data_IF_557168703610
#
_entry.id   IF_557168703610
#
_cell.length_a   1.000
_cell.length_b   1.000
_cell.length_c   1.000
_cell.angle_alpha   90.00
_cell.angle_beta   90.00
_cell.angle_gamma   90.00
#
_symmetry.space_group_name_H-M   'P 1'
#
loop_
_entity.id
_entity.type
_entity.pdbx_description
1 polymer ?
#
# COMPACT_ATOMS: atom_id res chain seq x y z
N UNK A 1 13.26 8.97 15.85
CA UNK A 1 13.50 8.45 17.55
C UNK A 1 15.02 8.22 17.71
N UNK A 2 15.21 8.61 18.80
CA UNK A 2 16.96 8.30 19.19
C UNK A 2 17.31 7.55 19.39
N UNK A 3 18.42 7.16 19.37
CA UNK A 3 19.04 5.60 19.90
C UNK A 3 18.36 5.09 21.03
N UNK A 4 18.44 5.99 22.21
CA UNK A 4 18.77 5.53 23.51
C UNK A 4 16.92 5.28 23.62
N UNK A 5 15.93 5.56 23.04
CA UNK A 5 14.17 5.49 23.12
C UNK A 5 13.89 4.10 22.01
N UNK A 6 15.09 3.39 21.81
CA UNK A 6 15.04 1.65 20.54
C UNK A 6 15.50 0.74 21.59
N UNK A 7 14.96 0.02 21.63
CA UNK A 7 15.00 -1.27 22.73
C UNK A 7 15.03 -2.70 21.37
N UNK A 8 16.01 -3.03 21.45
CA UNK A 8 15.89 -4.61 20.71
C UNK A 8 15.31 -5.71 21.54
N UNK A 9 14.08 -5.86 21.30
CA UNK A 9 13.01 -6.95 22.25
C UNK A 9 13.69 -8.06 21.85
N UNK A 10 13.84 -9.06 20.58
CA UNK A 10 14.20 -9.68 20.04
C UNK A 10 14.90 -10.09 18.55
N UNK A 11 15.94 -10.90 18.30
CA UNK A 11 16.54 -11.40 17.35
C UNK A 11 16.21 -12.75 16.71
N UNK A 12 15.92 -12.95 15.50
CA UNK A 12 15.29 -14.19 15.24
C UNK A 12 16.27 -14.84 14.32
N UNK A 13 17.12 -15.40 14.88
CA UNK A 13 17.43 -16.18 13.48
C UNK A 13 17.36 -17.05 12.51
N UNK A 14 17.66 -17.03 11.20
CA UNK A 14 17.13 -18.03 10.46
C UNK A 14 17.34 -17.57 8.59
N UNK A 15 17.59 -18.49 7.42
CA UNK A 15 17.47 -18.30 6.43
C UNK A 15 16.59 -17.24 6.25
N UNK A 16 15.38 -18.00 6.58
CA UNK A 16 13.66 -17.55 6.10
C UNK A 16 13.05 -17.15 6.93
N UNK A 17 11.92 -16.14 6.60
CA UNK A 17 11.25 -15.17 7.65
C UNK A 17 10.22 -16.43 8.68
N UNK A 18 9.91 -15.90 9.83
CA UNK A 18 9.09 -17.00 10.19
C UNK A 18 7.56 -17.14 10.24
N UNK A 19 7.25 -16.61 9.62
CA UNK A 19 5.52 -16.36 8.27
C UNK A 19 4.71 -16.24 9.72
N UNK A 20 3.76 -17.54 9.94
CA UNK A 20 2.65 -18.00 10.84
C UNK A 20 3.26 -17.54 12.61
N UNK A 21 4.55 -18.65 12.65
CA UNK A 21 5.83 -19.15 13.29
C UNK A 21 6.12 -17.85 14.11
N UNK A 22 6.06 -16.88 13.80
CA UNK A 22 6.34 -15.35 14.58
C UNK A 22 5.62 -15.04 15.38
N UNK A 23 4.61 -15.71 16.13
CA UNK A 23 3.51 -15.88 16.81
C UNK A 23 4.31 -16.50 18.23
N UNK A 24 4.88 -17.83 18.24
CA UNK A 24 5.56 -18.77 18.88
C UNK A 24 6.72 -17.52 19.71
N UNK A 25 7.68 -16.96 18.42
CA UNK A 25 8.90 -15.93 19.10
C UNK A 25 8.24 -14.82 20.11
N UNK A 26 6.82 -14.51 19.70
CA UNK A 26 6.33 -13.30 20.50
C UNK A 26 5.52 -13.53 21.54
N UNK A 27 5.42 -14.73 22.24
CA UNK A 27 4.94 -15.56 23.67
C UNK A 27 5.54 -14.63 24.59
N UNK A 28 6.87 -14.44 24.97
CA UNK A 28 7.57 -13.76 26.16
C UNK A 28 7.19 -12.61 26.19
N UNK A 29 7.69 -11.56 25.23
CA UNK A 29 7.20 -10.36 24.82
C UNK A 29 5.39 -10.14 25.25
N UNK A 30 4.44 -11.23 24.36
CA UNK A 30 3.14 -10.80 25.19
C UNK A 30 3.00 -11.03 26.69
N UNK A 31 3.67 -12.47 27.28
CA UNK A 31 3.46 -12.71 28.65
C UNK A 31 4.03 -10.84 29.55
N UNK A 32 5.80 -11.00 28.98
CA UNK A 32 5.80 -9.82 29.86
C UNK A 32 4.84 -8.32 29.46
N UNK A 33 4.26 -7.63 28.55
CA UNK A 33 3.01 -7.22 28.61
C UNK A 33 1.19 -7.38 29.49
N UNK A 34 1.42 -8.56 29.68
CA UNK A 34 0.24 -8.95 30.16
C UNK A 34 0.52 -8.34 31.78
N UNK A 35 1.78 -8.57 32.67
CA UNK A 35 1.87 -8.26 33.85
C UNK A 35 2.13 -7.25 33.73
N UNK A 36 3.34 -6.54 33.02
CA UNK A 36 2.73 -4.83 33.03
C UNK A 36 1.62 -4.12 32.87
N UNK A 37 1.15 -4.82 31.87
CA UNK A 37 -0.68 -3.90 31.88
C UNK A 37 -1.48 -4.35 33.25
N UNK A 38 -1.90 -5.31 33.69
CA UNK A 38 -2.18 -5.51 34.81
C UNK A 38 -1.68 -5.57 35.96
N UNK A 39 -0.72 -5.72 36.62
CA UNK A 39 -0.14 -5.79 37.91
C UNK A 39 0.84 -4.25 37.67
N UNK A 40 1.88 -4.06 36.68
CA UNK A 40 2.98 -3.45 36.86
C UNK A 40 3.98 -3.86 37.53
N UNK A 41 5.36 -3.49 37.23
CA UNK A 41 6.55 -3.56 37.84
C UNK A 41 6.99 -1.97 38.68
N UNK A 42 7.54 -2.34 39.61
CA UNK A 42 7.85 -1.05 40.28
C UNK A 42 9.52 -0.79 39.91
N UNK A 43 9.43 0.35 39.39
CA UNK A 43 10.69 1.23 38.57
C UNK A 43 11.12 2.23 39.51
N UNK A 44 12.27 2.41 39.79
CA UNK A 44 12.96 3.90 40.46
C UNK A 44 13.38 4.64 39.28
N UNK A 45 12.89 6.08 39.22
CA UNK A 45 12.82 6.91 38.60
C UNK A 45 14.34 7.96 38.80
N UNK A 46 15.12 7.88 38.08
CA UNK A 46 16.54 8.33 38.19
C UNK A 46 16.93 9.85 38.53
N UNK A 47 15.96 10.16 38.00
CA UNK A 47 15.61 12.11 37.75
C UNK A 47 14.97 12.26 39.12
N UNK A 48 13.81 11.71 39.27
CA UNK A 48 13.01 11.95 40.64
C UNK A 48 13.25 11.35 41.69
N UNK A 49 13.98 10.42 41.94
CA UNK A 49 14.91 9.82 42.87
C UNK A 49 13.53 9.33 44.11
N UNK A 50 12.32 8.42 43.06
CA UNK A 50 11.37 7.78 44.03
C UNK A 50 11.12 6.46 42.95
N UNK A 51 10.69 5.81 43.39
CA UNK A 51 9.74 4.19 42.70
C UNK A 51 9.06 4.52 42.45
N UNK A 52 8.08 4.01 41.39
CA UNK A 52 6.76 4.13 40.76
C UNK A 52 5.95 2.65 40.25
N UNK A 53 5.06 2.48 39.73
CA UNK A 53 4.74 1.21 39.09
C UNK A 53 4.59 1.77 37.93
N UNK A 54 5.51 1.05 37.11
CA UNK A 54 5.57 1.23 35.41
C UNK A 54 4.51 0.05 35.57
N UNK A 55 3.61 0.87 34.28
CA UNK A 55 2.74 -0.05 33.19
C UNK A 55 3.09 0.43 31.45
N UNK A 56 2.78 -0.86 31.30
CA UNK A 56 2.93 -0.81 29.29
C UNK A 56 1.95 -1.05 29.05
N UNK A 57 1.51 -0.51 27.48
CA UNK A 57 0.72 -1.31 26.64
C UNK A 57 1.46 -0.92 25.13
N UNK A 58 0.96 -2.14 24.63
CA UNK A 58 0.95 -2.18 23.47
C UNK A 58 0.29 -1.22 22.20
N UNK A 59 1.14 -0.11 21.74
CA UNK A 59 0.49 0.73 20.82
C UNK A 59 -0.64 0.40 19.94
N UNK A 60 0.42 -0.22 18.90
CA UNK A 60 0.22 -0.66 17.50
C UNK A 60 1.78 -1.15 16.99
N UNK A 61 1.51 -2.13 15.78
CA UNK A 61 2.65 -2.14 15.18
C UNK A 61 3.13 -1.36 13.41
N UNK A 62 4.15 -1.35 13.27
CA UNK A 62 4.36 -0.87 11.63
C UNK A 62 5.58 -1.76 11.38
N UNK A 63 5.16 -2.45 9.83
CA UNK A 63 5.80 -3.01 9.09
C UNK A 63 5.60 -2.69 7.76
N UNK A 64 6.79 -3.73 6.95
CA UNK A 64 6.04 -3.38 5.92
C UNK A 64 4.58 -4.39 5.36
N UNK A 65 4.12 -3.97 4.47
CA UNK A 65 2.45 -4.44 4.02
C UNK A 65 2.38 -5.74 4.09
N UNK A 66 3.53 -6.87 3.77
CA UNK A 66 3.91 -8.26 3.90
C UNK A 66 3.72 -8.66 5.36
N UNK A 67 5.10 -8.35 6.17
CA UNK A 67 5.19 -8.05 7.39
C UNK A 67 3.69 -7.49 8.59
N UNK A 68 2.99 -7.29 8.17
CA UNK A 68 1.77 -6.47 8.30
C UNK A 68 0.71 -7.68 8.37
N UNK A 69 0.95 -8.59 7.26
CA UNK A 69 0.13 -9.68 7.08
C UNK A 69 0.30 -10.74 8.16
N UNK A 70 1.70 -10.74 8.19
CA UNK A 70 2.10 -11.82 8.85
C UNK A 70 1.88 -11.64 10.53
N UNK A 71 1.70 -10.57 10.96
CA UNK A 71 1.58 -10.24 12.40
C UNK A 71 0.10 -10.22 12.56
N UNK A 72 -0.85 -9.61 11.50
CA UNK A 72 -2.20 -9.75 12.08
C UNK A 72 -2.96 -11.34 11.48
N UNK A 73 -1.99 -11.67 10.83
CA UNK A 73 -2.67 -13.18 10.68
C UNK A 73 -3.53 -13.16 9.29
N UNK A 74 -3.25 -12.29 8.35
CA UNK A 74 -4.55 -11.77 7.05
C UNK A 74 -3.84 -12.04 5.66
N UNK A 75 -4.22 -12.98 4.46
CA UNK A 75 -3.91 -12.20 3.52
C UNK A 75 -3.76 -10.72 3.16
N UNK A 76 -2.42 -10.97 2.36
CA UNK A 76 -2.21 -9.14 2.05
C UNK A 76 -2.16 -9.46 0.67
N UNK A 77 -2.76 -10.65 -0.37
CA UNK A 77 -3.13 -10.78 -1.90
C UNK A 77 -4.72 -11.01 -2.26
N UNK A 78 -4.99 -11.19 -3.33
CA UNK A 78 -6.26 -12.39 -3.43
C UNK A 78 -7.08 -11.17 -2.98
N UNK A 79 -8.28 -11.59 -3.32
CA UNK A 79 -9.79 -11.15 -3.33
C UNK A 79 -9.97 -10.03 -2.05
N UNK A 80 -9.11 -10.15 -0.82
CA UNK A 80 -9.88 -9.74 0.33
C UNK A 80 -7.97 -9.27 1.20
N UNK A 81 -7.56 -8.50 -0.01
CA UNK A 81 -5.57 -8.34 0.59
C UNK A 81 -5.71 -6.83 1.46
N UNK A 82 -6.71 -6.25 1.16
CA UNK A 82 -6.79 -5.29 2.53
C UNK A 82 -6.86 -5.23 4.08
N UNK A 83 -5.75 -5.23 4.34
CA UNK A 83 -5.96 -5.90 6.43
C UNK A 83 -7.12 -4.69 7.10
N UNK A 84 -7.39 -3.14 6.18
CA UNK A 84 -8.99 -2.65 6.58
C UNK A 84 -10.53 -3.22 6.07
N UNK A 85 -10.54 -3.20 5.08
CA UNK A 85 -11.44 -3.58 4.31
C UNK A 85 -12.23 -5.11 4.72
N UNK A 86 -11.19 -5.73 4.92
CA UNK A 86 -11.63 -7.32 4.88
C UNK A 86 -11.74 -7.68 3.53
N UNK A 87 -13.24 -8.53 4.08
CA UNK A 87 -13.85 -9.37 2.86
C UNK A 87 -14.60 -8.17 1.62
N UNK A 88 -14.87 -6.84 2.22
CA UNK A 88 -15.65 -5.95 1.79
C UNK A 88 -14.65 -5.12 0.68
N UNK A 89 -13.25 -5.84 0.81
CA UNK A 89 -12.12 -5.07 -0.03
C UNK A 89 -13.18 -5.47 -1.38
N UNK A 90 -12.84 -4.39 -2.40
CA UNK A 90 -13.61 -4.12 -3.66
C UNK A 90 -12.39 -4.67 -4.39
N UNK A 91 -12.60 -5.67 -5.67
CA UNK A 91 -11.64 -6.33 -6.21
C UNK A 91 -11.98 -6.90 -7.68
N UNK A 92 -11.46 -6.89 -8.40
CA UNK A 92 -11.95 -7.36 -10.22
C UNK A 92 -10.35 -8.14 -10.12
N UNK A 93 -10.20 -9.39 -11.22
CA UNK A 93 -9.41 -10.28 -11.70
C UNK A 93 -9.22 -9.40 -13.70
N UNK A 94 -8.48 -9.44 -13.74
CA UNK A 94 -7.74 -8.87 -15.04
C UNK A 94 -7.18 -9.96 -15.38
N UNK A 95 -7.93 -10.76 -16.50
CA UNK A 95 -7.86 -12.06 -16.77
C UNK A 95 -6.61 -12.01 -17.92
N UNK A 96 -6.05 -11.37 -18.95
CA UNK A 96 -4.16 -11.10 -18.93
C UNK A 96 -3.27 -11.11 -18.49
N UNK A 97 -3.67 -9.40 -17.62
CA UNK A 97 -2.55 -9.64 -16.11
C UNK A 97 -2.11 -10.29 -15.25
N UNK A 98 -3.51 -11.65 -14.91
CA UNK A 98 -3.30 -12.44 -14.29
C UNK A 98 -3.38 -11.76 -12.87
N UNK A 99 -4.00 -10.88 -12.32
CA UNK A 99 -4.03 -10.13 -10.71
C UNK A 99 -5.42 -9.57 -10.81
N UNK A 100 -5.40 -9.51 -9.22
CA UNK A 100 -6.82 -8.92 -8.61
C UNK A 100 -6.01 -7.24 -8.63
N UNK A 101 -6.63 -6.62 -9.01
CA UNK A 101 -7.17 -4.80 -9.00
C UNK A 101 -8.20 -4.53 -8.01
N UNK A 102 -7.61 -2.98 -6.92
CA UNK A 102 -8.83 -2.87 -6.05
C UNK A 102 -9.38 -1.63 -6.78
N UNK A 103 -10.26 -1.89 -7.42
CA UNK A 103 -11.02 -0.70 -8.04
C UNK A 103 -11.89 -0.69 -7.13
N UNK A 104 -13.43 0.41 -7.48
CA UNK A 104 -14.62 0.24 -6.82
C UNK A 104 -14.78 1.12 -6.09
N UNK A 105 -13.75 2.12 -6.36
CA UNK A 105 -13.98 3.49 -5.07
C UNK A 105 -15.51 4.14 -5.27
N UNK A 106 -16.01 4.39 -6.27
CA UNK A 106 -17.04 5.30 -6.64
C UNK A 106 -18.20 5.09 -5.46
N UNK A 107 -18.19 3.89 -5.16
CA UNK A 107 -19.02 3.31 -3.92
C UNK A 107 -18.96 4.35 -2.42
N UNK A 108 -17.43 4.92 -2.49
CA UNK A 108 -17.30 5.85 -1.60
C UNK A 108 -17.19 7.16 -1.49
N UNK A 109 -17.39 7.66 -2.76
CA UNK A 109 -18.00 9.20 -2.97
C UNK A 109 -19.03 9.13 -2.27
N UNK A 110 -19.95 10.32 -1.70
CA UNK A 110 -21.35 11.26 -1.80
C UNK A 110 -22.10 10.32 -2.76
N UNK A 111 -23.53 10.13 -2.44
CA UNK A 111 -24.63 9.04 -3.44
C UNK A 111 -24.77 10.11 -4.93
N UNK A 112 -25.08 11.54 -4.42
CA UNK A 112 -25.47 12.50 -5.44
C UNK A 112 -24.21 12.36 -6.36
N UNK A 113 -22.81 12.38 -5.87
CA UNK A 113 -21.94 12.41 -6.95
C UNK A 113 -21.55 12.33 -7.94
N UNK A 114 -21.76 13.26 -9.47
CA UNK A 114 -21.60 12.47 -10.71
C UNK A 114 -21.08 11.68 -11.23
N UNK A 115 -19.80 11.34 -10.92
CA UNK A 115 -18.77 9.85 -10.75
C UNK A 115 -19.46 8.77 -10.94
N UNK A 116 -20.42 8.28 -9.98
CA UNK A 116 -21.38 7.18 -9.15
C UNK A 116 -21.71 6.47 -10.25
N UNK A 117 -22.80 7.24 -12.12
CA UNK A 117 -23.22 7.18 -12.68
C UNK A 117 -22.50 7.36 -13.97
N UNK A 118 -21.37 7.49 -14.24
CA UNK A 118 -20.42 7.86 -15.49
C UNK A 118 -19.89 6.69 -15.49
N UNK A 119 -20.40 5.66 -16.40
CA UNK A 119 -20.34 4.23 -16.70
C UNK A 119 -19.08 4.69 -17.70
N UNK A 120 -18.96 5.45 -18.64
CA UNK A 120 -18.10 5.45 -19.91
C UNK A 120 -16.50 6.33 -19.62
N UNK A 121 -16.45 6.72 -18.29
CA UNK A 121 -15.25 7.39 -17.79
C UNK A 121 -14.32 5.83 -17.58
N UNK A 122 -15.13 5.07 -16.63
CA UNK A 122 -14.68 3.96 -15.64
C UNK A 122 -14.73 2.86 -15.86
N UNK A 123 -14.93 1.62 -15.36
CA UNK A 123 -15.43 0.39 -16.15
C UNK A 123 -16.41 -0.40 -16.89
N UNK A 124 -16.78 1.31 -17.22
CA UNK A 124 -18.51 0.73 -18.02
C UNK A 124 -19.73 0.08 -17.09
N UNK A 125 -19.66 0.14 -15.46
CA UNK A 125 -20.50 0.10 -14.01
C UNK A 125 -21.14 1.35 -14.05
N UNK A 126 -22.30 1.24 -12.88
CA UNK A 126 -22.22 2.24 -12.16
C UNK A 126 -22.32 1.45 -10.80
N UNK A 127 -21.87 2.20 -9.69
CA UNK A 127 -21.72 1.86 -8.68
C UNK A 127 -22.20 2.72 -7.47
N UNK A 128 -23.82 1.71 -7.31
CA UNK A 128 -24.71 1.96 -6.29
C UNK A 128 -23.88 1.36 -4.68
N UNK A 129 -24.80 2.26 -3.53
CA UNK A 129 -24.75 1.78 -2.34
C UNK A 129 -23.42 3.10 -1.78
N UNK A 130 -23.25 1.93 -0.51
CA UNK A 130 -21.95 2.61 -0.01
C UNK A 130 -21.13 1.50 0.42
N UNK A 131 -19.80 2.25 0.46
CA UNK A 131 -19.23 1.27 1.03
C UNK A 131 -18.95 0.91 2.92
N UNK A 132 -18.81 -0.32 2.50
CA UNK A 132 -19.03 -1.22 3.81
C UNK A 132 -18.37 -0.37 5.15
N UNK A 133 -18.62 -0.21 6.44
CA UNK A 133 -18.37 -0.48 7.38
C UNK A 133 -16.82 -0.80 7.76
N UNK A 134 -15.86 -0.39 8.28
CA UNK A 134 -14.39 -0.87 8.75
C UNK A 134 -14.77 -2.08 10.35
N UNK A 135 -14.60 -2.88 9.74
CA UNK A 135 -14.88 -3.59 10.97
C UNK A 135 -13.84 -3.40 12.42
N UNK A 136 -14.54 -3.46 13.60
CA UNK A 136 -13.67 -3.30 14.73
C UNK A 136 -12.95 -4.49 15.25
N UNK A 137 -12.17 -4.57 16.33
CA UNK A 137 -11.39 -5.47 16.69
C UNK A 137 -11.89 -6.26 17.88
N UNK A 138 -13.77 -5.81 18.39
CA UNK A 138 -14.28 -6.60 18.98
C UNK A 138 -15.00 -8.07 17.64
N UNK A 139 -15.20 -7.21 17.19
CA UNK A 139 -15.73 -8.18 15.34
C UNK A 139 -15.06 -9.07 15.01
N UNK A 140 -13.53 -8.66 15.11
CA UNK A 140 -12.88 -9.21 14.46
C UNK A 140 -12.03 -10.77 15.26
N UNK A 141 -11.84 -9.87 16.80
CA UNK A 141 -11.89 -11.18 17.72
C UNK A 141 -13.11 -12.55 17.86
N UNK A 142 -14.51 -11.29 17.98
CA UNK A 142 -15.62 -12.49 17.74
C UNK A 142 -15.50 -13.69 16.57
N UNK A 143 -14.87 -13.05 15.24
CA UNK A 143 -14.27 -13.97 14.11
C UNK A 143 -13.78 -15.04 14.53
N UNK A 144 -12.75 -14.68 15.35
CA UNK A 144 -11.51 -15.17 15.53
C UNK A 144 -11.38 -16.04 16.88
N UNK A 145 -12.73 -16.15 17.62
CA UNK A 145 -13.20 -16.91 18.97
C UNK A 145 -12.30 -18.51 19.08
N UNK A 146 -13.15 -18.98 17.81
CA UNK A 146 -13.03 -20.66 17.50
C UNK A 146 -11.97 -20.75 16.92
N UNK A 147 -10.89 -20.27 16.12
CA UNK A 147 -10.03 -20.02 15.80
C UNK A 147 -9.13 -20.80 15.64
N UNK A 148 -8.58 -22.34 15.42
CA UNK A 148 -7.32 -22.98 16.25
C UNK A 148 -5.84 -22.85 15.01
N UNK A 149 -5.11 -22.12 15.76
CA UNK A 149 -4.08 -21.98 15.05
C UNK A 149 -3.14 -23.03 14.97
N UNK A 150 -2.39 -23.65 14.11
CA UNK A 150 -1.63 -24.79 13.67
C UNK A 150 0.11 -23.97 13.46
N UNK A 151 0.31 -24.43 14.30
CA UNK A 151 2.08 -23.69 14.87
C UNK A 151 3.24 -25.17 14.78
N UNK A 152 3.64 -24.89 14.02
CA UNK A 152 5.56 -25.37 14.31
C UNK A 152 5.23 -27.18 12.81
N UNK A 153 4.46 -26.61 12.38
CA UNK A 153 4.55 -27.72 10.62
C UNK A 153 5.52 -26.80 9.90
N UNK A 154 6.90 -28.00 9.71
CA UNK A 154 7.78 -28.12 8.30
C UNK A 154 6.65 -27.38 7.63
N UNK A 155 6.78 -26.74 6.74
CA UNK A 155 6.10 -26.55 5.10
C UNK A 155 6.42 -27.42 4.79
N UNK A 156 5.52 -28.36 4.40
CA UNK A 156 6.13 -29.59 3.99
C UNK A 156 6.71 -28.90 2.06
N UNK A 157 7.92 -29.45 2.31
CA UNK A 157 8.51 -28.77 0.76
C UNK A 157 7.65 -30.32 -0.46
N UNK A 158 6.76 -29.58 -0.73
CA UNK A 158 5.66 -30.40 -2.05
C UNK A 158 7.44 -30.42 -3.03
N UNK A 159 7.89 -31.26 -3.41
CA UNK A 159 9.34 -31.41 -3.94
C UNK A 159 8.72 -29.95 -5.51
N UNK A 160 9.60 -29.51 -5.61
CA UNK A 160 10.11 -28.38 -6.53
C UNK A 160 10.02 -29.58 -7.37
N UNK A 161 9.25 -29.88 -8.38
CA UNK A 161 9.39 -30.67 -9.93
C UNK A 161 10.72 -29.71 -10.39
N UNK A 162 11.92 -30.18 -10.89
CA UNK A 162 12.93 -29.42 -11.67
C UNK A 162 12.52 -28.12 -12.52
N UNK A 163 12.19 -27.06 -11.88
CA UNK A 163 12.12 -25.89 -12.76
C UNK A 163 13.23 -25.45 -13.97
N UNK A 164 13.50 -25.98 -14.56
CA UNK A 164 14.47 -25.23 -15.90
C UNK A 164 13.96 -23.62 -16.33
N UNK A 165 14.99 -22.67 -16.17
CA UNK A 165 15.40 -21.42 -16.47
C UNK A 165 13.51 -20.76 -17.35
N UNK A 166 13.27 -19.68 -17.06
CA UNK A 166 12.87 -18.60 -17.86
C UNK A 166 11.43 -18.74 -17.41
N UNK A 167 10.49 -17.87 -17.16
CA UNK A 167 9.40 -16.91 -16.83
C UNK A 167 8.36 -17.50 -15.89
N UNK A 168 8.46 -16.95 -15.10
CA UNK A 168 7.12 -16.98 -13.55
C UNK A 168 5.61 -16.51 -14.63
N UNK A 169 4.93 -17.24 -14.90
CA UNK A 169 4.03 -17.28 -15.23
C UNK A 169 2.97 -18.60 -15.19
N UNK A 170 2.62 -18.96 -14.15
CA UNK A 170 1.47 -19.86 -14.27
C UNK A 170 0.56 -20.77 -13.04
N UNK A 171 -0.76 -20.15 -12.67
CA UNK A 171 -1.56 -20.86 -11.70
C UNK A 171 -1.28 -22.18 -10.93
N UNK A 172 -1.54 -22.26 -9.95
CA UNK A 172 -2.25 -22.92 -9.53
C UNK A 172 -3.70 -23.15 -9.71
N UNK A 173 -4.36 -24.68 -9.82
CA UNK A 173 -5.33 -24.53 -10.51
C UNK A 173 -6.60 -24.19 -9.22
N UNK A 174 -7.57 -23.30 -9.48
CA UNK A 174 -8.70 -22.77 -9.35
C UNK A 174 -9.35 -24.02 -8.67
N UNK A 175 -9.89 -24.74 -7.91
CA UNK A 175 -10.58 -25.49 -7.20
C UNK A 175 -11.31 -24.27 -6.45
N UNK A 176 -12.46 -23.78 -7.05
CA UNK A 176 -13.48 -23.10 -6.23
C UNK A 176 -13.96 -23.46 -4.86
N UNK A 177 -13.09 -23.57 -3.66
CA UNK A 177 -13.81 -23.04 -2.78
C UNK A 177 -14.09 -21.79 -2.05
N UNK A 178 -15.53 -21.51 -1.34
CA UNK A 178 -15.94 -19.99 -1.45
C UNK A 178 -14.92 -19.22 -1.04
N UNK A 179 -14.11 -18.41 -1.39
CA UNK A 179 -13.08 -17.34 -1.25
C UNK A 179 -13.85 -16.26 -0.53
N UNK A 180 -15.41 -16.43 -0.68
CA UNK A 180 -16.15 -15.33 0.30
C UNK A 180 -16.23 -15.04 1.71
N UNK A 181 -15.89 -16.54 2.23
CA UNK A 181 -15.48 -16.43 3.90
C UNK A 181 -15.10 -16.10 4.44
N UNK A 182 -15.11 -14.82 5.45
CA UNK A 182 -14.81 -14.18 6.45
C UNK A 182 -12.99 -15.17 7.25
N UNK A 183 -12.93 -16.16 7.55
CA UNK A 183 -12.47 -17.21 8.08
C UNK A 183 -11.08 -17.19 6.32
N UNK A 184 -11.65 -16.98 5.31
CA UNK A 184 -10.44 -17.26 4.34
C UNK A 184 -9.54 -16.73 4.14
N UNK A 185 -9.89 -15.57 4.38
CA UNK A 185 -8.73 -14.52 4.64
C UNK A 185 -7.55 -14.82 5.86
N UNK A 186 -7.96 -15.36 6.41
CA UNK A 186 -7.76 -15.45 7.92
C UNK A 186 -6.43 -16.22 8.09
N UNK A 187 -5.27 -16.36 8.34
CA UNK A 187 -4.64 -17.54 8.51
C UNK A 187 -4.58 -17.79 9.59
N UNK A 188 -4.23 -16.99 10.53
CA UNK A 188 -4.56 -17.63 12.39
C UNK A 188 -4.94 -16.43 12.74
N UNK A 189 -5.61 -16.68 13.91
CA UNK A 189 -5.81 -15.98 15.48
C UNK A 189 -4.03 -15.19 15.75
N UNK A 190 -4.24 -14.10 15.72
CA UNK A 190 -2.76 -13.44 15.97
C UNK A 190 -2.49 -13.18 17.70
N UNK A 191 -1.53 -13.47 17.78
CA UNK A 191 -0.95 -13.66 19.17
C UNK A 191 -1.22 -12.13 20.47
N UNK A 192 -1.75 -11.39 19.35
CA UNK A 192 -1.71 -9.54 19.96
C UNK A 192 -3.42 -9.55 20.44
N UNK A 193 -3.87 -10.63 20.08
CA UNK A 193 -5.55 -10.82 20.86
C UNK A 193 -5.54 -11.13 22.01
N UNK A 194 -4.26 -11.85 22.74
CA UNK A 194 -4.30 -12.65 24.05
C UNK A 194 -3.85 -10.98 24.83
N UNK A 195 -3.87 -10.16 24.30
CA UNK A 195 -3.70 -8.87 25.04
C UNK A 195 -5.16 -7.97 25.25
N UNK A 196 -5.77 -7.65 26.75
CA UNK A 196 -6.88 -7.68 26.96
C UNK A 196 -7.54 -6.52 25.98
N UNK A 197 -6.82 -5.40 25.73
CA UNK A 197 -7.20 -4.29 25.35
C UNK A 197 -6.70 -4.29 23.77
N UNK A 198 -6.47 -5.13 22.96
CA UNK A 198 -5.81 -5.31 21.68
C UNK A 198 -7.56 -5.04 20.61
N UNK A 199 -8.61 -5.45 20.99
CA UNK A 199 -9.61 -5.59 20.37
C UNK A 199 -10.09 -4.45 20.43
N UNK A 200 -9.66 -3.79 21.32
CA UNK A 200 -10.59 -2.18 21.54
C UNK A 200 -9.51 -0.96 20.81
N UNK A 201 -8.27 -1.18 20.55
CA UNK A 201 -7.69 -0.52 19.52
C UNK A 201 -7.96 0.11 18.34
N UNK A 202 -8.29 1.43 17.99
CA UNK A 202 -8.53 1.76 16.87
C UNK A 202 -8.23 1.63 15.94
N UNK A 203 -6.48 1.84 16.07
CA UNK A 203 -5.51 1.30 15.17
C UNK A 203 -4.34 -0.14 15.65
N UNK A 204 -4.85 -0.99 14.93
CA UNK A 204 -3.70 -2.33 16.10
C UNK A 204 -2.35 -2.57 14.83
N UNK A 205 -2.39 -2.50 13.04
CA UNK A 205 -1.67 -2.34 12.65
C UNK A 205 -1.36 -1.18 11.70
N UNK A 206 -0.46 -0.54 11.68
CA UNK A 206 0.30 0.80 10.69
C UNK A 206 -0.12 0.55 9.58
N UNK A 207 -0.39 0.86 8.52
CA UNK A 207 -0.19 1.05 7.31
C UNK A 207 1.23 1.93 7.14
N UNK A 208 2.32 1.53 6.76
CA UNK A 208 3.68 1.69 6.33
C UNK A 208 3.27 2.97 5.22
N UNK A 209 3.57 4.38 5.63
CA UNK A 209 3.07 5.46 4.61
C UNK A 209 4.70 5.54 3.29
N UNK A 210 5.77 5.30 4.34
CA UNK A 210 7.02 5.14 3.33
C UNK A 210 6.61 4.24 2.67
N UNK A 211 6.18 3.06 2.85
CA UNK A 211 6.05 1.87 1.73
C UNK A 211 5.40 2.30 0.66
N UNK A 212 4.17 2.81 1.62
CA UNK A 212 2.67 2.88 0.31
C UNK A 212 3.54 4.07 -0.46
N UNK A 213 4.03 5.17 -0.29
CA UNK A 213 4.31 6.39 -1.17
C UNK A 213 5.13 6.32 -1.86
N UNK A 214 6.55 4.84 -1.70
CA UNK A 214 7.29 4.45 -2.78
C UNK A 214 6.77 3.56 -3.28
N UNK A 215 5.90 2.39 -3.16
CA UNK A 215 5.30 1.84 -4.35
C UNK A 215 4.28 2.86 -5.19
N UNK A 216 3.31 3.84 -4.83
CA UNK A 216 2.53 4.59 -5.62
C UNK A 216 3.85 5.39 -6.49
N UNK A 217 4.79 6.08 -6.24
CA UNK A 217 5.57 6.84 -6.36
C UNK A 217 5.96 5.82 -7.65
N UNK A 218 6.55 4.89 -7.63
CA UNK A 218 7.88 3.79 -8.59
C UNK A 218 6.67 3.22 -9.28
N UNK A 219 5.40 3.32 -9.38
CA UNK A 219 4.06 2.92 -10.43
C UNK A 219 3.86 4.05 -11.39
N UNK A 220 3.68 5.37 -10.59
CA UNK A 220 3.38 6.12 -11.58
C UNK A 220 4.82 6.70 -12.33
N UNK A 221 5.98 6.59 -11.72
CA UNK A 221 7.19 6.76 -12.86
C UNK A 221 7.25 5.46 -13.91
N UNK A 222 6.89 4.78 -13.53
CA UNK A 222 7.09 3.52 -14.60
C UNK A 222 5.86 3.47 -15.65
N UNK A 223 4.98 3.99 -15.41
CA UNK A 223 3.80 4.05 -16.33
C UNK A 223 4.42 5.77 -17.27
N UNK A 224 4.37 6.35 -16.52
CA UNK A 224 4.63 7.65 -17.14
C UNK A 224 6.08 7.77 -18.29
N UNK A 225 7.45 6.77 -17.68
CA UNK A 225 8.53 6.51 -18.53
C UNK A 225 8.28 5.41 -19.54
N UNK A 226 7.46 4.70 -19.66
CA UNK A 226 6.61 4.05 -20.13
C UNK A 226 8.45 2.66 -20.31
N UNK A 227 8.51 2.51 -19.38
CA UNK A 227 9.33 1.29 -18.70
C UNK A 227 9.03 -0.11 -18.53
N UNK A 228 10.14 -0.61 -18.69
CA UNK A 228 9.61 -2.39 -18.30
C UNK A 228 8.69 -2.73 -17.37
N UNK A 229 8.96 -1.88 -16.08
CA UNK A 229 8.01 -2.25 -14.72
C UNK A 229 7.10 -1.15 -15.43
N UNK A 230 6.69 -1.13 -16.58
CA UNK A 230 5.54 -0.38 -16.63
C UNK A 230 4.02 -1.01 -16.17
N UNK A 231 2.74 -0.78 -15.46
CA UNK A 231 1.94 -1.64 -15.71
C UNK A 231 0.57 -1.45 -16.79
N UNK A 232 1.21 -0.84 -17.55
CA UNK A 232 0.64 0.07 -18.87
C UNK A 232 1.15 -1.05 -20.14
N UNK A 233 1.69 -2.47 -20.14
CA UNK A 233 1.82 -3.24 -21.17
C UNK A 233 1.04 -3.86 -22.02
N UNK A 234 1.28 -5.11 -22.77
CA UNK A 234 0.69 -5.72 -23.62
C UNK A 234 -0.48 -6.53 -23.13
N UNK A 235 -0.23 -6.93 -21.94
CA UNK A 235 -1.05 -7.51 -21.13
C UNK A 235 -2.25 -6.44 -20.38
N UNK A 236 -1.86 -5.31 -20.18
CA UNK A 236 -2.90 -4.26 -19.78
C UNK A 236 -3.53 -4.11 -21.34
N UNK A 237 -3.06 -3.86 -21.96
CA UNK A 237 -4.12 -3.20 -23.37
C UNK A 237 -5.19 -4.25 -23.68
N UNK A 238 -4.64 -5.58 -23.40
CA UNK A 238 -5.74 -7.04 -23.57
C UNK A 238 -7.23 -6.77 -22.29
N UNK A 239 -6.36 -6.51 -21.31
CA UNK A 239 -7.56 -6.47 -20.41
C UNK A 239 -8.33 -5.00 -21.00
N UNK A 240 -8.22 -3.95 -21.07
CA UNK A 240 -8.98 -2.93 -21.62
C UNK A 240 -9.83 -3.47 -23.00
N UNK A 241 -9.30 -4.58 -23.83
CA UNK A 241 -10.28 -5.12 -24.41
C UNK A 241 -11.32 -6.02 -24.10
N UNK A 242 -10.90 -6.66 -23.32
CA UNK A 242 -11.64 -7.73 -22.38
C UNK A 242 -12.68 -7.35 -21.76
N UNK A 243 -12.41 -6.23 -20.80
CA UNK A 243 -12.91 -5.40 -20.41
C UNK A 243 -14.64 -3.75 -21.37
N UNK A 244 -13.97 -4.78 -22.49
CA UNK A 244 -14.79 -3.18 -23.60
C UNK A 244 -14.47 -1.74 -23.01
N UNK A 245 -13.34 -1.11 -22.45
CA UNK A 245 -12.98 0.29 -22.61
C UNK A 245 -12.09 0.57 -23.08
N UNK A 246 -12.04 1.91 -23.35
CA UNK A 246 -11.06 2.56 -24.23
C UNK A 246 -10.78 1.93 -25.20
N UNK A 247 -11.47 1.81 -26.40
CA UNK A 247 -11.18 1.37 -27.19
C UNK A 247 -9.61 1.77 -28.39
N UNK A 248 -9.80 3.48 -28.10
CA UNK A 248 -8.61 3.79 -28.71
C UNK A 248 -7.32 3.51 -28.11
N UNK A 249 -7.21 2.67 -26.95
CA UNK A 249 -6.04 2.10 -26.48
C UNK A 249 -6.15 0.69 -26.83
N UNK A 250 -7.04 -0.02 -27.61
CA UNK A 250 -6.94 -1.34 -27.51
C UNK A 250 -5.43 -1.87 -28.52
N UNK A 251 -4.81 -2.81 -28.79
CA UNK A 251 -3.95 -3.21 -29.63
C UNK A 251 -4.20 -3.64 -30.86
N UNK A 252 -3.32 -3.45 -31.81
CA UNK A 252 -3.38 -3.16 -33.08
C UNK A 252 -2.49 -4.24 -33.73
N UNK A 253 -2.82 -4.84 -34.55
CA UNK A 253 -1.54 -5.94 -35.62
C UNK A 253 -1.79 -5.22 -36.65
N UNK A 254 -0.21 -4.79 -36.68
CA UNK A 254 0.42 -4.26 -37.64
C UNK A 254 1.25 -5.65 -38.71
N UNK A 255 0.88 -5.90 -39.21
CA UNK A 255 1.66 -7.12 -39.63
C UNK A 255 2.23 -7.98 -38.63
N UNK A 256 3.36 -8.62 -38.77
CA UNK A 256 4.01 -9.71 -37.69
C UNK A 256 3.88 -8.91 -36.45
N UNK A 257 3.63 -6.91 -36.15
CA UNK A 257 4.18 -6.62 -34.98
C UNK A 257 2.97 -6.16 -34.42
N UNK A 258 2.42 -6.31 -32.68
CA UNK A 258 1.65 -6.06 -32.13
C UNK A 258 2.20 -4.60 -31.73
N UNK A 259 1.11 -3.60 -32.11
CA UNK A 259 1.69 -2.18 -32.08
C UNK A 259 0.94 -1.66 -31.01
N UNK A 260 0.60 -0.70 -30.09
CA UNK A 260 0.44 -0.54 -28.94
C UNK A 260 0.04 0.85 -28.91
N UNK A 261 -1.15 1.40 -29.22
CA UNK A 261 -1.48 2.73 -29.34
C UNK A 261 -1.10 3.67 -28.18
N UNK A 262 -0.08 4.96 -28.21
CA UNK A 262 0.48 5.76 -27.17
C UNK A 262 -0.94 6.27 -26.38
N UNK A 263 -0.59 6.02 -24.86
CA UNK A 263 -1.51 7.14 -24.00
C UNK A 263 -1.24 7.74 -23.88
N UNK A 264 -2.41 9.11 -23.32
CA UNK A 264 -2.05 10.15 -22.78
C UNK A 264 -1.31 10.19 -21.69
N UNK A 265 -1.19 9.49 -20.82
CA UNK A 265 -0.50 9.88 -19.91
C UNK A 265 1.08 9.15 -19.94
N UNK A 266 1.41 8.57 -21.45
CA UNK A 266 3.01 8.30 -21.33
C UNK A 266 3.78 9.70 -22.14
N UNK A 267 5.21 9.65 -21.29
CA UNK A 267 5.84 11.19 -22.15
C UNK A 267 6.03 10.54 -23.21
N UNK A 268 6.46 11.43 -24.56
CA UNK A 268 7.22 10.65 -25.63
C UNK A 268 8.50 10.98 -25.25
N UNK A 269 9.68 10.94 -26.07
CA UNK A 269 10.95 10.72 -26.52
C UNK A 269 11.76 12.11 -26.19
N UNK A 270 10.78 12.65 -26.47
CA UNK A 270 11.55 14.86 -25.90
C UNK A 270 11.08 14.71 -24.82
N UNK A 271 9.71 14.80 -24.42
CA UNK A 271 9.00 14.68 -23.10
C UNK A 271 10.00 13.76 -21.99
N UNK A 272 10.18 13.00 -22.19
CA UNK A 272 11.31 11.95 -21.09
C UNK A 272 12.45 12.34 -21.07
N UNK A 273 12.61 13.49 -22.04
CA UNK A 273 14.36 14.46 -21.99
C UNK A 273 14.47 15.00 -20.95
N UNK A 274 12.91 15.96 -21.37
CA UNK A 274 12.62 17.27 -20.36
C UNK A 274 12.50 17.05 -18.56
N UNK A 275 11.65 15.83 -18.90
CA UNK A 275 11.03 15.69 -17.68
C UNK A 275 12.56 15.01 -16.92
N UNK A 276 13.43 13.72 -17.53
CA UNK A 276 14.69 13.47 -16.61
C UNK A 276 15.83 15.16 -17.00
N UNK A 277 15.86 15.72 -17.28
CA UNK A 277 16.74 17.01 -17.23
C UNK A 277 15.99 17.75 -15.98
N UNK A 278 14.83 18.19 -16.01
CA UNK A 278 14.14 18.81 -14.67
C UNK A 278 14.56 18.35 -13.83
N UNK A 279 14.19 16.73 -13.33
CA UNK A 279 15.33 16.07 -12.32
C UNK A 279 16.65 16.06 -11.82
N UNK A 280 17.77 16.04 -12.82
CA UNK A 280 18.86 15.87 -13.39
C UNK A 280 19.20 17.40 -12.55
N UNK A 281 18.80 18.58 -12.88
CA UNK A 281 19.04 19.94 -12.52
C UNK A 281 18.47 20.39 -11.31
N UNK A 282 17.39 19.22 -10.42
CA UNK A 282 17.20 19.42 -9.12
C UNK A 282 18.38 19.89 -8.18
N UNK A 283 18.47 20.72 -7.38
CA UNK A 283 19.42 20.81 -5.93
C UNK A 283 18.43 20.99 -4.89
N UNK A 284 18.72 20.42 -3.98
CA UNK A 284 18.33 20.50 -2.51
C UNK A 284 19.07 21.19 -1.69
N UNK A 285 18.49 21.49 -0.47
CA UNK A 285 19.50 21.52 0.58
C UNK A 285 20.21 20.39 1.29
N UNK A 286 21.49 20.78 1.28
CA UNK A 286 22.03 19.22 2.47
C UNK A 286 21.72 18.67 3.19
N UNK A 287 21.60 17.38 3.09
CA UNK A 287 20.72 16.32 3.89
C UNK A 287 19.46 15.85 3.64
N UNK A 288 18.93 17.10 2.24
CA UNK A 288 17.24 16.81 2.26
C UNK A 288 17.11 16.09 1.53
N UNK A 289 17.81 15.38 0.37
CA UNK A 289 17.46 14.21 -0.41
C UNK A 289 18.91 13.50 -0.93
N UNK A 290 18.94 12.57 -1.53
CA UNK A 290 20.33 11.60 -2.03
C UNK A 290 20.57 12.84 -3.32
N UNK A 291 21.59 13.12 -3.85
CA UNK A 291 21.96 13.77 -5.07
C UNK A 291 20.65 12.88 -6.34
N UNK A 292 19.66 13.51 -6.44
CA UNK A 292 18.71 13.09 -7.74
C UNK A 292 19.43 12.56 -9.00
N UNK A 293 20.20 13.64 -9.27
CA UNK A 293 20.98 13.41 -11.02
C UNK A 293 21.68 11.81 -10.66
N UNK A 294 22.11 11.28 -9.95
CA UNK A 294 22.98 9.86 -9.59
C UNK A 294 21.52 9.04 -10.38
N UNK A 295 20.32 9.45 -9.80
CA UNK A 295 19.22 8.05 -10.25
C UNK A 295 18.93 8.58 -11.00
N UNK A 296 19.23 9.40 -12.25
CA UNK A 296 18.39 9.86 -13.58
C UNK A 296 19.81 9.47 -14.77
N UNK A 297 19.36 8.96 -16.00
CA UNK A 297 20.00 9.15 -17.36
C UNK A 297 19.40 10.03 -18.27
N UNK A 298 20.16 10.86 -18.71
CA UNK A 298 19.61 11.54 -19.98
C UNK A 298 19.31 10.86 -21.11
N UNK A 299 20.61 10.10 -21.29
CA UNK A 299 20.45 8.93 -22.79
C UNK A 299 21.31 7.81 -22.49
N UNK A 300 19.72 6.94 -22.74
CA UNK A 300 18.66 7.26 -22.92
C UNK A 300 18.26 7.69 -22.00
N UNK A 301 16.98 8.56 -22.24
CA UNK A 301 16.30 8.83 -20.78
C UNK A 301 15.73 7.66 -19.84
N UNK A 302 16.21 7.75 -18.60
CA UNK A 302 15.86 6.95 -17.56
C UNK A 302 15.84 7.30 -16.24
N UNK A 303 14.96 6.57 -15.27
CA UNK A 303 15.02 6.78 -13.34
C UNK A 303 15.11 5.29 -12.75
N UNK A 304 16.11 5.54 -12.31
CA UNK A 304 16.15 4.75 -10.96
C UNK A 304 17.33 4.13 -10.23
N UNK A 305 17.41 3.66 -9.58
CA UNK A 305 17.68 3.56 -8.10
C UNK A 305 17.95 4.55 -7.25
N UNK A 306 16.35 5.21 -7.20
CA UNK A 306 15.47 5.61 -6.10
C UNK A 306 15.36 4.89 -4.57
N UNK A 307 15.84 5.45 -3.57
CA UNK A 307 15.37 4.96 -2.26
C UNK A 307 14.32 5.54 -1.89
N UNK A 308 13.40 5.01 -0.68
CA UNK A 308 12.16 5.41 0.03
C UNK A 308 12.42 7.01 -0.01
N UNK A 309 13.22 7.46 0.52
CA UNK A 309 12.82 9.13 0.72
C UNK A 309 13.27 9.94 -0.17
N UNK A 310 13.72 9.32 -1.45
CA UNK A 310 13.98 10.64 -2.91
C UNK A 310 12.55 10.15 -3.00
N UNK A 311 11.88 9.11 -3.41
CA UNK A 311 10.33 9.05 -3.95
C UNK A 311 9.46 9.71 -3.30
N UNK A 312 9.88 10.16 -1.20
CA UNK A 312 9.27 10.78 -0.65
C UNK A 312 9.02 12.25 -1.20
N UNK A 313 10.57 12.96 -1.03
CA UNK A 313 10.60 13.86 -2.04
C UNK A 313 10.79 14.20 -3.14
N UNK A 314 10.25 12.95 -3.93
CA UNK A 314 10.00 13.25 -5.64
C UNK A 314 8.45 13.53 -5.57
N UNK A 315 7.54 12.94 -4.98
CA UNK A 315 5.94 13.34 -4.51
C UNK A 315 5.66 14.13 -4.24
N UNK A 316 6.43 14.81 -3.50
CA UNK A 316 5.59 15.82 -2.42
C UNK A 316 6.20 16.96 -2.91
N UNK A 317 6.97 17.36 -3.61
CA UNK A 317 7.61 18.60 -4.31
C UNK A 317 8.21 18.92 -5.16
N UNK A 318 8.33 17.63 -6.34
CA UNK A 318 9.16 17.66 -7.22
C UNK A 318 8.32 17.41 -8.92
N UNK A 319 7.34 15.89 -8.04
CA UNK A 319 6.86 15.14 -9.24
C UNK A 319 5.29 16.57 -10.12
N UNK A 320 4.61 17.22 -9.38
CA UNK A 320 4.05 17.73 -9.89
C UNK A 320 4.57 19.35 -10.50
N UNK A 321 5.59 19.98 -9.98
CA UNK A 321 6.30 20.44 -11.18
C UNK A 321 7.01 20.31 -12.76
N UNK A 322 7.63 19.10 -12.57
CA UNK A 322 8.51 18.44 -13.46
C UNK A 322 7.38 17.88 -14.17
N UNK A 323 6.38 17.25 -14.24
CA UNK A 323 5.34 17.18 -14.87
C UNK A 323 4.67 18.19 -15.55
N UNK A 324 5.04 19.64 -15.24
CA UNK A 324 4.09 20.76 -15.66
C UNK A 324 4.33 20.87 -17.47
N UNK A 325 2.91 21.14 -17.84
CA UNK A 325 3.22 21.27 -19.38
C UNK A 325 3.57 19.99 -20.47
N UNK A 326 4.15 18.51 -19.44
CA UNK A 326 4.45 17.68 -20.01
C UNK A 326 3.46 16.31 -20.20
N UNK A 327 2.38 16.35 -19.73
CA UNK A 327 0.82 15.84 -19.66
C UNK A 327 0.31 16.53 -20.15
N UNK A 328 -1.47 15.81 -20.37
CA UNK A 328 -2.60 16.75 -20.40
C UNK A 328 -2.87 16.82 -19.29
N UNK A 329 -4.22 17.84 -19.31
CA UNK A 329 -4.42 18.30 -18.23
C UNK A 329 -5.50 17.56 -16.80
N UNK A 330 -6.00 16.66 -17.76
CA UNK A 330 -6.57 14.90 -17.13
C UNK A 330 -5.35 14.96 -16.32
N UNK A 331 -4.88 13.77 -17.03
CA UNK A 331 -3.79 13.07 -16.30
C UNK A 331 -2.48 13.66 -15.25
N UNK A 332 -2.34 15.39 -15.77
CA UNK A 332 -1.39 15.71 -14.99
C UNK A 332 -2.16 16.15 -13.69
N UNK A 333 -3.64 16.37 -13.73
CA UNK A 333 -4.38 16.97 -12.41
C UNK A 333 -4.33 15.83 -11.41
N UNK A 334 -4.83 14.47 -11.96
CA UNK A 334 -5.05 13.60 -11.38
C UNK A 334 -3.82 13.07 -10.66
N UNK A 335 -2.24 13.18 -10.97
CA UNK A 335 -1.11 12.52 -10.86
C UNK A 335 -0.85 14.13 -9.42
N UNK A 336 -1.22 15.32 -9.97
CA UNK A 336 -0.79 16.21 -8.78
C UNK A 336 -1.70 16.05 -7.61
N UNK A 337 -3.00 15.43 -7.55
CA UNK A 337 -3.70 15.34 -6.30
C UNK A 337 -3.43 14.16 -5.44
N UNK A 338 -2.61 13.21 -6.24
CA UNK A 338 -2.00 12.02 -5.47
C UNK A 338 -0.78 12.76 -4.75
N UNK A 339 0.10 13.77 -5.10
CA UNK A 339 0.96 13.95 -4.65
C UNK A 339 0.99 15.22 -3.18
N UNK A 340 -0.11 16.17 -3.56
CA UNK A 340 -0.69 17.14 -3.01
C UNK A 340 -1.54 15.79 -1.64
N UNK A 341 -1.73 15.09 -1.62
CA UNK A 341 -2.37 14.50 -0.63
C UNK A 341 -1.16 13.99 -0.05
N UNK A 342 0.13 13.31 -0.54
CA UNK A 342 0.79 13.00 0.97
C UNK A 342 1.41 13.80 0.95
N UNK A 343 1.91 15.04 0.42
CA UNK A 343 2.27 16.27 0.99
C UNK A 343 1.76 17.15 2.16
N UNK A 344 0.32 16.68 2.27
CA UNK A 344 -0.48 17.09 3.34
C UNK A 344 -0.52 15.58 4.65
N UNK A 345 -0.39 15.14 4.00
CA UNK A 345 -0.65 13.89 5.11
C UNK A 345 0.53 13.55 5.97
N UNK A 346 1.43 14.10 5.20
CA UNK A 346 3.42 13.57 5.82
C UNK A 346 3.37 15.26 6.49
N UNK A 347 2.58 16.46 6.73
CA UNK A 347 3.30 17.36 6.93
C UNK A 347 2.96 17.51 8.57
N UNK A 348 3.96 17.92 9.47
CA UNK A 348 4.54 18.02 10.86
C UNK A 348 3.47 17.38 11.94
N UNK A 349 2.84 19.37 11.43
CA UNK A 349 1.50 19.73 12.16
C UNK A 349 0.15 19.72 11.72
N UNK A 350 -0.43 19.20 11.42
CA UNK A 350 -2.03 18.48 10.80
C UNK A 350 -2.83 18.70 11.71
N UNK A 351 -3.98 19.52 11.62
CA UNK A 351 -5.28 19.83 12.08
C UNK A 351 -6.17 18.58 12.02
N UNK A 352 -6.83 17.97 13.13
CA UNK A 352 -8.16 17.04 12.36
C UNK A 352 -8.91 17.14 11.72
N UNK A 353 -9.56 18.36 11.30
CA UNK A 353 -10.60 18.76 10.45
C UNK A 353 -9.90 18.52 8.74
N UNK A 354 -8.55 19.25 8.99
CA UNK A 354 -8.20 18.95 7.37
C UNK A 354 -8.03 17.23 7.08
N UNK A 355 -7.91 16.44 8.17
CA UNK A 355 -7.91 15.34 7.73
C UNK A 355 -9.16 14.66 7.57
N UNK A 356 -10.41 14.75 8.12
CA UNK A 356 -11.44 14.68 7.47
C UNK A 356 -11.96 14.87 5.83
N UNK A 357 -11.35 16.33 5.55
CA UNK A 357 -11.02 16.67 3.95
C UNK A 357 -10.39 15.86 3.32
N UNK A 358 -9.06 15.42 3.87
CA UNK A 358 -8.64 14.84 3.23
C UNK A 358 -8.68 13.25 2.71
N UNK A 359 -9.65 12.09 3.77
CA UNK A 359 -10.73 10.99 3.72
C UNK A 359 -11.49 10.83 2.35
N UNK A 360 -12.24 12.49 2.05
CA UNK A 360 -13.15 12.49 0.92
C UNK A 360 -12.74 12.80 -0.07
N UNK A 361 -11.37 13.71 -0.16
CA UNK A 361 -10.31 14.12 -1.33
C UNK A 361 -9.82 12.92 -2.10
N UNK A 362 -8.71 12.10 -1.19
CA UNK A 362 -8.35 10.91 -1.57
C UNK A 362 -9.34 9.65 -2.48
N UNK A 363 -10.66 9.67 -2.08
CA UNK A 363 -11.44 8.74 -2.62
C UNK A 363 -11.76 9.41 -4.28
N UNK A 364 -11.94 10.74 -4.57
CA UNK A 364 -12.29 12.04 -5.49
C UNK A 364 -11.09 11.07 -6.18
N UNK A 365 -10.07 11.56 -5.99
CA UNK A 365 -8.22 11.66 -6.46
C UNK A 365 -7.78 9.78 -6.96
N UNK A 366 -8.66 8.92 -5.99
CA UNK A 366 -8.83 7.97 -6.85
C UNK A 366 -9.58 7.66 -8.53
N UNK A 367 -10.34 8.33 -7.78
CA UNK A 367 -11.32 7.87 -9.19
C UNK A 367 -11.20 8.67 -10.27
N UNK A 368 -10.07 9.45 -10.49
CA UNK A 368 -9.44 10.76 -11.51
C UNK A 368 -8.35 10.05 -12.14
N UNK A 369 -7.70 9.09 -11.02
CA UNK A 369 -6.44 8.17 -11.76
C UNK A 369 -7.36 6.84 -12.29
N UNK A 370 -8.07 6.88 -11.64
CA UNK A 370 -9.28 5.25 -12.46
C UNK A 370 -10.06 5.79 -13.85
N UNK A 371 -9.90 6.94 -14.11
CA UNK A 371 -10.35 7.09 -14.96
C UNK A 371 -9.65 7.42 -16.71
N UNK A 372 -8.50 7.82 -15.80
CA UNK A 372 -7.20 7.92 -16.73
C UNK A 372 -6.48 7.00 -17.19
N UNK A 373 -5.85 6.46 -15.72
CA UNK A 373 -4.78 5.13 -15.98
C UNK A 373 -5.50 4.24 -15.89
N UNK A 374 -4.84 2.77 -16.53
CA UNK A 374 -5.04 1.33 -16.98
C UNK A 374 -5.44 1.00 -15.45
N UNK A 375 -6.56 -0.47 -15.43
CA UNK A 375 -7.09 -1.04 -14.16
C UNK A 375 -5.51 -1.51 -13.98
N UNK A 376 -5.01 -2.10 -13.88
CA UNK A 376 -3.56 -2.46 -13.93
C UNK A 376 -2.81 -1.83 -12.97
N UNK A 377 -3.04 -0.54 -12.94
CA UNK A 377 -2.11 0.34 -12.07
C UNK A 377 -2.88 0.45 -10.70
N UNK A 378 -4.03 -0.28 -10.41
CA UNK A 378 -4.54 -0.12 -8.74
C UNK A 378 -4.32 -1.49 -8.14
N UNK A 379 -3.35 -1.74 -8.30
CA UNK A 379 -2.87 -2.64 -7.02
C UNK A 379 -2.95 -2.68 -5.72
N UNK A 380 -2.71 -3.10 -4.55
CA UNK A 380 -3.12 -3.03 -3.26
C UNK A 380 -2.10 -1.59 -2.73
N UNK A 381 -1.58 -1.42 -3.52
CA UNK A 381 -0.65 0.12 -3.09
C UNK A 381 -0.99 0.93 -3.32
N UNK A 382 -2.19 0.73 -4.34
CA UNK A 382 -3.02 2.16 -5.02
C UNK A 382 -4.43 2.15 -3.88
N UNK A 383 -4.80 0.77 -3.07
CA UNK A 383 -6.28 0.81 -2.48
C UNK A 383 -5.34 1.51 -0.92
N UNK A 384 -4.34 1.53 -0.38
CA UNK A 384 -4.08 1.77 0.77
C UNK A 384 -4.21 3.44 1.38
N UNK A 385 -3.71 4.01 0.20
CA UNK A 385 -4.27 5.65 0.77
C UNK A 385 -5.40 5.99 0.95
N UNK A 386 -6.24 4.97 0.74
CA UNK A 386 -7.70 5.18 1.39
C UNK A 386 -8.16 5.50 2.68
N UNK A 387 -7.22 4.51 3.36
CA UNK A 387 -7.08 4.52 4.89
C UNK A 387 -6.23 5.83 5.48
N UNK A 388 -5.18 6.36 4.74
CA UNK A 388 -4.55 6.37 5.36
C UNK A 388 -4.53 7.81 6.22
N UNK A 389 -5.22 8.77 5.90
CA UNK A 389 -6.13 9.32 6.43
C UNK A 389 -6.46 9.92 7.80
N UNK A 390 -7.74 8.35 7.43
CA UNK A 390 -8.30 7.85 8.66
C UNK A 390 -7.36 6.98 10.06
N UNK A 391 -6.26 6.57 9.07
CA UNK A 391 -5.50 6.19 10.45
C UNK A 391 -4.45 7.32 11.19
N UNK A 392 -4.52 8.58 10.14
CA UNK A 392 -3.97 9.75 10.71
C UNK A 392 -4.59 10.54 11.46
N UNK A 393 -6.21 10.26 11.62
CA UNK A 393 -6.69 10.87 12.37
C UNK A 393 -7.18 10.06 14.10
N UNK A 394 -6.90 8.95 13.76
CA UNK A 394 -6.64 7.99 14.73
C UNK A 394 -5.76 7.84 15.63
N UNK A 395 -4.28 7.90 15.18
CA UNK A 395 -3.06 7.86 15.72
C UNK A 395 -2.09 8.81 15.46
N UNK A 396 -3.06 10.42 14.93
CA UNK A 396 -1.64 11.52 14.98
C UNK A 396 -0.94 11.04 13.99
N UNK A 397 0.01 12.26 13.79
CA UNK A 397 0.74 12.57 12.44
C UNK A 397 1.63 11.23 12.12
N UNK A 398 2.10 11.08 10.79
CA UNK A 398 2.23 9.99 9.93
C UNK A 398 4.17 9.32 10.62
N UNK A 399 4.99 10.83 11.12
CA UNK A 399 6.10 11.28 11.12
C UNK A 399 6.41 9.57 12.40
N UNK A 400 5.18 9.80 13.48
CA UNK A 400 5.54 8.72 14.34
C UNK A 400 5.12 7.18 13.67
N UNK A 401 4.73 7.15 12.44
CA UNK A 401 3.78 5.85 12.43
C UNK A 401 4.40 5.22 11.20
N UNK A 402 5.83 6.11 10.47
CA UNK A 402 6.34 4.92 9.38
C UNK A 402 7.81 4.40 9.62
N UNK A 403 8.09 3.76 8.84
CA UNK A 403 9.57 3.16 8.90
C UNK A 403 10.59 3.70 8.95
N UNK A 404 10.68 4.80 8.01
CA UNK A 404 12.25 5.74 7.81
C UNK A 404 12.97 5.90 9.01
N UNK A 405 12.76 5.70 10.40
CA UNK A 405 13.70 6.13 11.57
C UNK A 405 14.38 4.34 11.80
N UNK A 406 13.99 3.59 11.31
CA UNK A 406 14.53 1.98 11.51
C UNK A 406 15.09 1.39 10.37
N UNK A 407 14.82 1.75 9.25
CA UNK A 407 15.42 1.12 7.69
C UNK A 407 16.59 2.46 7.47
N UNK A 408 16.83 3.68 7.95
CA UNK A 408 18.14 4.40 7.53
C UNK A 408 19.46 3.93 7.75
#
# INVERSE_FOLDING_TARGET
MKSENIMLTMLIPGPTAPSNNIDVYLQPLIEDLKSLWAEGMEVYDSFKKESFTLRAMLLWSITDYPGLGTLAGCNVKGKQACNVCGKDTPHMWLKFSRKHVYMGNRKRLMPNHPYRRRKGWFDNTVEIGTANRIRSGVEIADILRDFKNDFGKKLSKKSKQKRTTGDEDDVASVEEYEEDDDLWRLKKKSIFFELPYWKDMPVRHNIDVMHVEKNVSDALLSILMHSAKSKDGLKARKDLEDMGIRSNLHTEVRGKKTYLPPAAYWLYKEEKKKFCRRLSNFKGPNGYSANISNCVSLDPPGIGGMKSHDHHVLMQNMLPVALRVLLPRGPQIAVTRICNYFNRLCQRIIEPEKLLKLEAEIVETMCQLERFFPPSLFDIMFHLPLHLAREARLGGPVHFRWMYPFER
#
